data_IF_362116772142
#
_entry.id   IF_362116772142
#
_cell.length_a   1.000
_cell.length_b   1.000
_cell.length_c   1.000
_cell.angle_alpha   90.00
_cell.angle_beta   90.00
_cell.angle_gamma   90.00
#
_symmetry.space_group_name_H-M   'P 1'
#
loop_
_entity.id
_entity.type
_entity.pdbx_description
1 polymer ?
#
# COMPACT_ATOMS: atom_id res chain seq x y z
N UNK A 1 63.22 17.91 27.77
CA UNK A 1 62.31 16.50 27.51
C UNK A 1 60.64 17.00 26.79
N UNK A 2 60.49 17.55 26.11
CA UNK A 2 59.16 17.24 25.85
C UNK A 2 58.02 16.43 25.17
N UNK A 3 57.15 16.00 26.09
CA UNK A 3 56.50 15.02 25.27
C UNK A 3 55.24 15.69 24.56
N UNK A 4 55.62 14.48 23.72
CA UNK A 4 54.67 14.87 22.13
C UNK A 4 52.91 14.27 22.26
N UNK A 5 52.61 15.34 21.80
CA UNK A 5 50.74 15.27 21.84
C UNK A 5 49.93 13.89 20.97
N UNK A 6 49.22 13.32 22.67
CA UNK A 6 48.46 12.47 22.07
C UNK A 6 47.73 12.52 21.33
N UNK A 7 47.34 12.27 19.56
CA UNK A 7 46.17 12.58 18.58
C UNK A 7 45.71 11.24 19.16
N UNK A 8 44.48 11.50 19.62
CA UNK A 8 43.09 10.80 19.53
C UNK A 8 42.20 10.99 18.00
N UNK A 9 42.34 9.87 17.61
CA UNK A 9 42.12 9.86 16.69
C UNK A 9 40.12 9.84 16.58
N UNK A 10 39.08 10.37 16.65
CA UNK A 10 37.75 9.80 16.88
C UNK A 10 36.91 9.30 15.64
N UNK A 11 37.08 8.13 16.20
CA UNK A 11 36.30 7.21 15.20
C UNK A 11 34.94 7.57 14.56
N UNK A 12 34.25 8.79 13.57
CA UNK A 12 32.77 8.54 13.39
C UNK A 12 32.46 7.30 12.93
N UNK A 13 31.83 6.64 13.46
CA UNK A 13 30.74 5.51 13.10
C UNK A 13 29.64 5.82 12.25
N UNK A 14 30.12 5.73 11.00
CA UNK A 14 28.96 6.29 10.03
C UNK A 14 27.58 4.83 10.18
N UNK A 15 26.45 5.41 11.16
CA UNK A 15 25.77 4.39 11.06
C UNK A 15 24.81 4.21 9.61
N UNK A 16 25.27 3.37 8.77
CA UNK A 16 24.53 3.43 7.53
C UNK A 16 23.22 2.99 8.03
N UNK A 17 22.20 3.65 8.37
CA UNK A 17 20.99 3.25 8.28
C UNK A 17 20.60 2.62 7.17
N UNK A 18 20.48 0.96 7.25
CA UNK A 18 19.94 0.11 6.28
C UNK A 18 18.85 0.29 5.91
N UNK A 19 18.57 1.07 4.57
CA UNK A 19 17.05 0.87 4.57
C UNK A 19 16.34 -0.14 3.83
N UNK A 20 15.96 -0.74 4.78
CA UNK A 20 14.66 -1.98 4.62
C UNK A 20 14.61 -2.46 3.39
N UNK A 21 14.98 -3.40 2.33
CA UNK A 21 15.19 -3.03 1.25
C UNK A 21 13.34 -3.79 0.68
N UNK A 22 12.99 -2.95 -0.19
CA UNK A 22 11.02 -3.29 -0.45
C UNK A 22 11.72 -4.84 -1.05
N UNK A 23 10.27 -4.85 -2.01
CA UNK A 23 9.83 -6.31 -2.08
C UNK A 23 11.20 -6.49 -3.63
N UNK A 24 11.63 -7.64 -3.24
CA UNK A 24 12.90 -7.68 -4.50
C UNK A 24 12.29 -9.17 -5.31
N UNK A 25 11.26 -10.26 -4.89
CA UNK A 25 11.10 -11.51 -4.98
C UNK A 25 9.62 -11.65 -6.04
N UNK A 26 8.62 -10.64 -6.02
CA UNK A 26 7.69 -10.56 -7.01
C UNK A 26 7.73 -9.73 -7.72
N UNK A 27 8.08 -9.75 -9.13
CA UNK A 27 8.64 -8.99 -10.26
C UNK A 27 7.02 -8.76 -10.94
N UNK A 28 6.06 -9.33 -10.47
CA UNK A 28 4.95 -9.25 -11.25
C UNK A 28 3.92 -9.10 -10.61
N UNK A 29 3.02 -8.19 -10.79
CA UNK A 29 1.72 -7.67 -10.59
C UNK A 29 0.66 -8.71 -10.54
N UNK A 30 0.60 -9.38 -11.68
CA UNK A 30 -0.46 -10.55 -11.90
C UNK A 30 0.30 -12.05 -11.15
N UNK A 31 1.57 -12.07 -10.37
CA UNK A 31 1.89 -13.12 -9.65
C UNK A 31 1.52 -12.36 -8.07
N UNK A 32 1.66 -11.39 -7.81
CA UNK A 32 1.26 -10.41 -6.58
C UNK A 32 -0.70 -10.61 -6.13
N UNK A 33 -1.34 -10.48 -7.37
CA UNK A 33 -2.73 -10.49 -7.29
C UNK A 33 -3.17 -11.71 -6.49
N UNK A 34 -2.25 -12.86 -7.51
CA UNK A 34 -2.78 -14.39 -6.84
C UNK A 34 -2.37 -14.40 -4.97
N UNK A 35 -1.10 -14.24 -4.88
CA UNK A 35 -0.50 -14.13 -3.57
C UNK A 35 -1.68 -13.47 -2.82
N UNK A 36 -1.86 -12.42 -2.88
CA UNK A 36 -3.04 -11.37 -2.03
C UNK A 36 -4.00 -12.16 -1.60
N UNK A 37 -4.65 -13.02 -2.70
CA UNK A 37 -5.89 -13.39 -2.51
C UNK A 37 -5.23 -15.02 -1.86
N UNK A 38 -4.57 -15.56 -2.09
CA UNK A 38 -3.76 -16.43 -1.30
C UNK A 38 -3.24 -16.51 0.34
N UNK A 39 -2.66 -14.78 0.37
CA UNK A 39 -3.18 -14.28 1.76
C UNK A 39 -4.21 -14.36 2.60
N UNK A 40 -5.53 -13.57 1.46
CA UNK A 40 -6.77 -13.33 2.17
C UNK A 40 -7.41 -14.66 2.50
N UNK A 41 -7.73 -16.13 1.95
CA UNK A 41 -7.74 -17.26 2.09
C UNK A 41 -9.38 -17.26 2.36
N UNK A 42 -10.04 -18.03 2.71
CA UNK A 42 -11.50 -18.75 2.50
C UNK A 42 -12.24 -17.72 3.42
N UNK A 43 -11.77 -16.68 4.54
CA UNK A 43 -12.49 -15.88 4.91
C UNK A 43 -12.16 -14.21 4.91
N UNK A 44 -11.71 -14.20 3.78
CA UNK A 44 -11.34 -12.75 2.87
C UNK A 44 -11.96 -11.81 3.17
N UNK A 45 -11.86 -10.55 3.66
CA UNK A 45 -12.28 -9.40 3.34
C UNK A 45 -11.46 -8.33 2.66
N UNK A 46 -12.67 -7.63 2.29
CA UNK A 46 -12.28 -6.38 1.39
C UNK A 46 -11.43 -5.04 2.87
N UNK A 47 -10.71 -4.39 2.16
CA UNK A 47 -10.10 -2.97 3.61
C UNK A 47 -11.48 -2.69 3.42
N UNK A 48 -11.98 -2.05 2.49
CA UNK A 48 -12.85 -0.87 3.28
C UNK A 48 -14.05 -0.54 3.36
N UNK A 49 -14.39 -1.72 3.12
CA UNK A 49 -16.12 -2.05 3.86
C UNK A 49 -15.81 -3.49 4.48
N UNK A 50 -14.72 -3.92 4.89
CA UNK A 50 -14.75 -5.29 5.84
C UNK A 50 -15.84 -6.16 5.17
N UNK A 51 -15.98 -6.24 3.58
CA UNK A 51 -17.42 -7.21 3.56
C UNK A 51 -15.94 -8.56 3.11
N UNK A 52 -17.27 -10.09 3.57
CA UNK A 52 -16.70 -10.91 2.74
C UNK A 52 -16.46 -11.38 1.92
N UNK A 53 -16.01 -12.22 1.24
CA UNK A 53 -15.62 -12.18 -0.28
C UNK A 53 -15.61 -13.88 -0.52
N UNK A 54 -16.03 -14.62 -1.38
CA UNK A 54 -15.46 -15.74 -1.32
C UNK A 54 -15.37 -16.19 -3.63
N UNK A 55 -14.42 -16.56 -3.96
CA UNK A 55 -14.05 -16.73 -5.80
C UNK A 55 -14.16 -15.63 -6.18
N UNK A 56 -13.60 -14.03 -5.57
CA UNK A 56 -13.76 -13.38 -6.19
C UNK A 56 -15.07 -12.44 -5.88
N UNK A 57 -16.29 -12.78 -5.52
CA UNK A 57 -17.02 -12.45 -5.66
C UNK A 57 -17.56 -11.75 -4.17
N UNK A 58 -18.11 -10.80 -4.12
CA UNK A 58 -18.29 -9.96 -2.38
C UNK A 58 -19.94 -10.09 -2.30
N UNK A 59 -19.48 -10.42 -0.76
CA UNK A 59 -21.04 -10.69 -0.02
C UNK A 59 -21.30 -9.77 0.65
N UNK A 60 -22.21 -8.97 -0.16
CA UNK A 60 -22.74 -7.24 0.19
C UNK A 60 -23.34 -7.49 1.14
N UNK A 61 -24.12 -8.53 2.06
CA UNK A 61 -25.13 -8.44 2.76
C UNK A 61 -24.40 -8.46 4.50
N UNK A 62 -22.82 -9.14 4.24
CA UNK A 62 -21.96 -9.38 5.53
C UNK A 62 -21.27 -8.03 6.02
N UNK A 63 -21.55 -7.12 4.98
CA UNK A 63 -20.93 -5.50 5.74
C UNK A 63 -21.99 -4.22 5.41
N UNK A 64 -23.31 -4.59 4.73
CA UNK A 64 -24.28 -3.31 4.35
C UNK A 64 -23.51 -2.73 3.49
N UNK A 65 -22.62 -3.22 2.54
CA UNK A 65 -22.17 -2.26 1.81
C UNK A 65 -23.87 -2.50 0.15
N UNK A 66 -24.11 -1.19 -0.28
CA UNK A 66 -25.12 -0.74 -1.25
C UNK A 66 -24.26 -0.20 -2.20
N UNK A 67 -24.08 -0.60 -3.79
CA UNK A 67 -23.76 -0.31 -5.04
C UNK A 67 -24.15 0.84 -5.28
N UNK A 68 -23.26 2.29 -5.17
CA UNK A 68 -23.62 3.16 -5.77
C UNK A 68 -24.05 3.30 -6.80
N UNK A 69 -23.68 2.99 -8.26
CA UNK A 69 -23.83 2.84 -9.92
C UNK A 69 -23.53 1.90 -10.54
N UNK A 70 -22.61 1.17 -9.85
CA UNK A 70 -21.65 -0.18 -11.20
C UNK A 70 -21.92 -1.11 -10.51
N UNK A 71 -22.93 -1.81 -10.39
CA UNK A 71 -22.99 -3.40 -9.68
C UNK A 71 -22.64 -4.31 -10.68
N UNK A 72 -21.87 -4.46 -11.55
CA UNK A 72 -21.08 -5.45 -12.38
C UNK A 72 -19.84 -5.61 -11.51
N UNK A 73 -19.17 -4.07 -11.26
CA UNK A 73 -18.06 -3.82 -10.32
C UNK A 73 -18.03 -4.21 -8.65
N UNK A 74 -19.08 -3.83 -8.53
CA UNK A 74 -19.38 -3.82 -6.74
C UNK A 74 -18.99 -5.24 -6.42
N UNK A 75 -19.71 -6.29 -7.59
CA UNK A 75 -19.77 -7.73 -6.82
C UNK A 75 -18.54 -8.26 -7.10
N UNK A 76 -17.26 -7.54 -7.91
CA UNK A 76 -16.31 -8.72 -7.86
C UNK A 76 -15.00 -8.03 -7.43
N UNK A 77 -14.17 -8.54 -6.78
CA UNK A 77 -13.09 -8.49 -6.06
C UNK A 77 -12.19 -8.01 -7.12
N UNK A 78 -11.48 -6.52 -7.20
CA UNK A 78 -9.96 -6.13 -7.66
C UNK A 78 -9.14 -6.16 -6.55
N UNK A 79 -7.54 -5.65 -6.69
CA UNK A 79 -6.72 -5.71 -5.74
C UNK A 79 -6.20 -4.23 -5.72
N UNK A 80 -6.56 -3.42 -4.64
CA UNK A 80 -6.46 -2.06 -4.84
C UNK A 80 -4.88 -2.07 -4.42
N UNK A 81 -3.90 -0.77 -4.58
CA UNK A 81 -3.15 -0.27 -4.25
C UNK A 81 -3.17 0.82 -3.38
N UNK A 82 -2.84 0.78 -2.25
CA UNK A 82 -3.32 1.73 -1.26
C UNK A 82 -2.78 3.00 -1.42
N UNK A 83 -1.34 3.18 -1.73
CA UNK A 83 -0.93 4.40 -1.92
C UNK A 83 -0.87 3.92 -3.73
N UNK A 84 -1.73 4.65 -4.77
CA UNK A 84 -1.81 4.92 -5.40
C UNK A 84 -1.01 4.01 -6.62
N UNK A 85 -0.55 3.62 -7.50
CA UNK A 85 0.48 3.09 -8.46
C UNK A 85 0.52 4.46 -9.21
N UNK A 86 -0.22 5.23 -9.99
CA UNK A 86 0.20 6.28 -10.32
C UNK A 86 0.95 7.16 -9.56
N UNK A 87 0.93 7.31 -8.12
CA UNK A 87 1.10 8.38 -7.25
C UNK A 87 2.83 8.25 -7.12
N UNK A 88 3.00 6.77 -7.10
CA UNK A 88 4.54 6.76 -7.50
C UNK A 88 5.03 6.78 -8.63
N UNK A 89 4.04 6.03 -9.25
CA UNK A 89 4.13 5.76 -10.81
C UNK A 89 5.29 7.27 -11.73
N UNK A 90 4.56 8.69 -11.34
CA UNK A 90 4.72 9.96 -11.79
C UNK A 90 6.26 10.13 -11.45
N UNK A 91 6.83 9.25 -10.50
CA UNK A 91 8.07 9.64 -10.43
C UNK A 91 9.15 8.79 -11.12
N UNK A 92 8.63 8.35 -12.10
CA UNK A 92 9.70 7.32 -13.24
C UNK A 92 9.14 8.27 -14.52
N UNK A 93 10.50 8.32 -15.25
CA UNK A 93 10.67 9.15 -16.14
C UNK A 93 9.64 8.35 -17.84
N UNK A 94 10.00 6.45 -17.73
CA UNK A 94 8.75 6.04 -18.40
C UNK A 94 7.61 5.96 -18.18
N UNK A 95 7.53 6.30 -16.95
CA UNK A 95 5.50 6.83 -17.19
C UNK A 95 5.08 8.26 -17.41
N UNK A 96 5.99 8.95 -17.40
CA UNK A 96 5.95 10.61 -17.86
C UNK A 96 6.02 10.64 -18.86
N UNK A 97 7.00 9.99 -19.38
CA UNK A 97 7.80 10.33 -21.14
C UNK A 97 7.45 8.90 -22.18
N UNK A 98 7.53 8.24 -21.33
CA UNK A 98 7.72 6.84 -22.05
C UNK A 98 8.94 5.85 -22.40
N UNK A 99 9.06 5.64 -22.97
CA UNK A 99 10.38 4.76 -23.55
C UNK A 99 10.72 4.69 -24.86
N UNK A 100 12.01 4.10 -25.54
CA UNK A 100 11.92 3.97 -26.90
C UNK A 100 11.50 2.45 -27.12
N UNK A 101 11.36 1.65 -26.54
CA UNK A 101 10.65 0.36 -26.50
C UNK A 101 9.45 0.23 -26.16
N UNK A 102 9.12 1.72 -25.78
CA UNK A 102 7.16 1.40 -25.25
C UNK A 102 6.48 1.71 -26.77
N UNK A 103 6.55 0.71 -27.97
CA UNK A 103 5.51 0.88 -29.18
C UNK A 103 4.57 -0.16 -29.12
N UNK A 104 3.31 0.49 -29.47
CA UNK A 104 2.21 -1.06 -30.01
C UNK A 104 2.44 -1.63 -31.41
N UNK A 105 1.76 -2.68 -31.36
CA UNK A 105 1.67 -3.40 -32.70
C UNK A 105 1.77 -1.97 -33.64
N UNK A 106 1.18 -1.09 -34.02
CA UNK A 106 1.00 -0.35 -35.34
C UNK A 106 2.56 0.50 -34.92
N UNK A 107 3.16 0.00 -34.14
CA UNK A 107 4.46 1.20 -34.23
C UNK A 107 4.17 2.82 -33.62
N UNK A 108 2.94 2.55 -32.56
CA UNK A 108 2.53 4.00 -32.02
C UNK A 108 3.39 3.74 -30.55
N UNK A 109 3.85 5.50 -30.28
CA UNK A 109 4.03 4.86 -28.81
C UNK A 109 3.12 5.33 -27.52
N UNK A 110 3.47 4.61 -26.60
CA UNK A 110 2.72 4.49 -25.96
C UNK A 110 3.57 5.11 -24.45
N UNK A 111 2.92 5.46 -22.81
CA UNK A 111 3.46 6.01 -21.69
C UNK A 111 2.76 5.48 -20.69
N UNK A 112 3.18 6.11 -19.44
CA UNK A 112 2.27 5.44 -18.35
C UNK A 112 2.56 4.26 -17.90
N UNK A 113 1.43 3.61 -17.00
CA UNK A 113 1.51 2.37 -16.46
C UNK A 113 2.32 1.29 -16.77
N UNK A 114 1.78 1.25 -18.34
CA UNK A 114 2.13 -0.11 -19.06
C UNK A 114 4.05 0.18 -19.73
N UNK A 115 4.11 1.29 -20.02
CA UNK A 115 5.39 1.38 -20.03
C UNK A 115 6.27 1.46 -18.90
N UNK A 116 6.08 2.03 -18.21
CA UNK A 116 6.57 1.67 -17.05
C UNK A 116 7.27 0.28 -15.91
N UNK A 117 5.74 -0.53 -16.12
CA UNK A 117 5.95 -1.75 -16.05
C UNK A 117 6.33 -2.58 -17.28
N UNK A 118 6.51 -2.33 -18.09
CA UNK A 118 7.50 -3.07 -19.00
C UNK A 118 8.77 -2.83 -19.23
N UNK A 119 9.39 -1.55 -18.31
CA UNK A 119 11.04 -1.39 -19.44
C UNK A 119 11.50 -0.86 -17.98
N UNK A 120 10.76 -0.96 -16.85
CA UNK A 120 11.66 -0.13 -15.51
C UNK A 120 11.18 -1.46 -14.32
N UNK A 121 12.59 -1.85 -13.61
CA UNK A 121 12.23 -2.85 -12.67
C UNK A 121 11.91 -2.44 -11.53
N UNK A 122 12.48 -1.12 -10.70
CA UNK A 122 12.26 -1.13 -9.53
C UNK A 122 10.67 -0.43 -9.46
N UNK A 123 9.91 0.00 -10.70
CA UNK A 123 8.64 0.08 -11.01
C UNK A 123 7.95 -1.14 -10.66
N UNK A 124 7.87 -2.37 -11.61
CA UNK A 124 7.22 -3.95 -11.17
C UNK A 124 7.30 -4.10 -9.77
N UNK A 125 9.05 -4.14 -8.93
CA UNK A 125 8.92 -4.44 -7.66
C UNK A 125 7.91 -3.62 -7.01
N UNK A 126 7.70 -2.06 -7.03
CA UNK A 126 6.73 -1.24 -5.98
C UNK A 126 5.57 -1.54 -6.60
N UNK A 127 5.03 -1.59 -7.72
CA UNK A 127 3.58 -2.20 -8.23
C UNK A 127 3.21 -3.62 -7.40
N UNK A 128 4.57 -4.77 -7.38
CA UNK A 128 3.57 -5.74 -7.17
C UNK A 128 4.04 -6.01 -5.84
N UNK A 129 4.33 -4.72 -4.51
CA UNK A 129 4.44 -5.02 -3.67
C UNK A 129 3.55 -5.22 -2.50
N UNK A 130 3.49 -6.44 -1.44
CA UNK A 130 2.05 -7.17 -1.35
C UNK A 130 1.44 -6.05 0.12
N UNK A 131 2.57 -5.47 0.77
CA UNK A 131 2.48 -4.88 1.65
C UNK A 131 1.05 -3.14 1.16
N UNK A 132 1.29 -3.22 -0.01
CA UNK A 132 0.67 -1.85 -0.54
C UNK A 132 -0.54 -2.27 -1.46
N UNK A 133 -0.96 -3.89 -1.25
CA UNK A 133 -2.24 -4.66 -2.06
C UNK A 133 -3.01 -5.52 -1.12
N UNK A 134 -4.41 -4.96 -1.23
CA UNK A 134 -5.57 -5.53 -0.72
C UNK A 134 -6.35 -5.46 -1.64
N UNK A 135 -7.21 -7.04 -0.95
CA UNK A 135 -8.94 -7.30 -1.90
C UNK A 135 -9.59 -6.32 -1.74
N UNK A 136 -10.10 -5.67 -2.70
CA UNK A 136 -11.07 -4.26 -2.45
C UNK A 136 -12.33 -4.68 -3.60
N UNK A 137 -13.39 -4.50 -3.15
CA UNK A 137 -14.59 -4.09 -4.01
C UNK A 137 -14.53 -3.63 -4.92
N UNK A 138 -15.07 -3.59 -6.48
CA UNK A 138 -14.29 -3.30 -7.71
C UNK A 138 -14.92 -2.06 -7.95
N UNK A 139 -15.95 -1.69 -7.40
CA UNK A 139 -16.36 0.12 -7.52
C UNK A 139 -15.73 1.04 -6.88
N UNK A 140 -15.57 0.11 -5.25
CA UNK A 140 -14.96 0.79 -4.09
C UNK A 140 -13.22 1.73 -5.00
N UNK A 141 -12.91 0.35 -5.32
CA UNK A 141 -11.30 0.94 -6.28
C UNK A 141 -10.81 1.98 -6.96
N UNK A 142 -12.44 1.41 -7.85
CA UNK A 142 -13.00 2.49 -8.85
C UNK A 142 -12.77 3.83 -8.56
N UNK A 143 -13.78 4.46 -7.87
CA UNK A 143 -14.55 5.22 -7.12
C UNK A 143 -12.88 6.04 -6.04
N UNK A 144 -12.47 5.38 -5.74
CA UNK A 144 -11.26 5.82 -4.95
C UNK A 144 -9.90 6.43 -5.64
N UNK A 145 -10.20 5.65 -6.81
CA UNK A 145 -8.94 6.54 -7.87
C UNK A 145 -7.68 6.39 -7.30
N UNK A 146 -7.06 7.87 -7.47
CA UNK A 146 -5.96 7.88 -6.85
C UNK A 146 -5.90 9.05 -5.89
N UNK A 147 -6.87 9.26 -5.49
CA UNK A 147 -7.65 10.00 -4.58
C UNK A 147 -6.91 10.43 -3.03
N UNK A 148 -6.33 11.47 -2.37
CA UNK A 148 -5.76 11.26 -1.27
C UNK A 148 -6.53 10.82 -0.27
N UNK A 149 -6.25 10.44 1.32
CA UNK A 149 -6.86 10.27 2.42
C UNK A 149 -6.62 11.28 3.08
N UNK A 150 -7.68 11.74 3.96
CA UNK A 150 -7.73 12.66 4.60
C UNK A 150 -9.47 12.75 4.91
N UNK A 151 -10.24 13.79 6.07
CA UNK A 151 -11.43 14.00 6.32
C UNK A 151 -12.42 14.52 5.10
N UNK A 152 -13.42 14.40 5.27
CA UNK A 152 -14.66 14.58 4.50
C UNK A 152 -15.68 15.24 5.24
N UNK A 153 -16.12 16.34 5.16
CA UNK A 153 -17.05 17.32 5.63
C UNK A 153 -18.12 16.39 5.40
N UNK A 154 -18.33 15.96 4.46
CA UNK A 154 -19.99 15.47 4.05
C UNK A 154 -20.44 14.13 4.84
N UNK A 155 -21.64 14.47 5.56
CA UNK A 155 -21.91 12.89 6.28
C UNK A 155 -22.62 12.18 5.37
N UNK A 156 -22.83 12.30 4.27
CA UNK A 156 -23.46 11.63 3.15
C UNK A 156 -22.47 10.23 3.27
N UNK A 157 -23.79 8.67 3.37
CA UNK A 157 -23.11 7.40 3.95
C UNK A 157 -23.65 6.66 2.10
N UNK A 158 -22.51 7.24 1.01
CA UNK A 158 -23.33 6.67 -0.70
C UNK A 158 -22.83 5.27 -0.46
N UNK A 159 -22.51 4.38 0.11
CA UNK A 159 -22.30 2.69 0.05
C UNK A 159 -23.24 2.08 1.30
N UNK A 160 -24.44 2.40 1.49
CA UNK A 160 -25.25 2.09 2.16
C UNK A 160 -24.47 1.82 3.81
N UNK A 161 -24.10 1.16 4.46
CA UNK A 161 -23.29 0.96 6.19
C UNK A 161 -22.17 1.04 5.80
N UNK A 162 -21.51 0.59 4.72
CA UNK A 162 -20.03 1.27 4.65
C UNK A 162 -19.10 2.53 4.69
N UNK A 163 -18.73 2.35 5.77
CA UNK A 163 -18.09 3.96 6.44
C UNK A 163 -16.97 4.43 5.47
N UNK A 164 -17.12 4.54 4.25
CA UNK A 164 -15.90 5.29 3.08
C UNK A 164 -16.77 6.52 2.92
N UNK A 165 -16.02 7.59 2.42
CA UNK A 165 -16.79 8.79 2.40
C UNK A 165 -15.83 9.50 1.08
N UNK A 166 -16.08 9.78 0.18
CA UNK A 166 -15.43 10.31 -0.69
C UNK A 166 -15.98 11.98 -0.92
N UNK A 167 -15.05 13.13 -1.25
CA UNK A 167 -15.74 14.42 -1.78
C UNK A 167 -14.12 15.38 -1.64
N UNK A 168 -14.70 16.46 -2.83
CA UNK A 168 -13.17 16.89 -3.73
C UNK A 168 -11.97 16.06 -3.81
N UNK A 169 -12.06 14.85 -3.88
CA UNK A 169 -10.64 14.06 -4.46
C UNK A 169 -9.94 13.53 -3.04
N UNK A 170 -10.84 13.53 -2.05
CA UNK A 170 -10.28 13.54 -0.66
C UNK A 170 -11.49 11.86 -0.15
N UNK A 171 -10.69 11.35 0.28
CA UNK A 171 -11.29 10.09 0.92
C UNK A 171 -10.82 9.78 2.00
N UNK A 172 -12.24 9.19 3.07
CA UNK A 172 -12.18 9.66 4.38
C UNK A 172 -12.40 7.81 4.61
N UNK A 173 -11.86 6.65 5.30
CA UNK A 173 -12.35 5.49 5.16
C UNK A 173 -12.77 5.31 6.97
N UNK A 174 -13.01 3.49 6.81
CA UNK A 174 -13.57 3.48 8.47
C UNK A 174 -12.31 3.83 9.74
N UNK A 175 -12.79 3.85 10.50
CA UNK A 175 -11.82 4.67 11.58
C UNK A 175 -10.94 3.59 11.80
N UNK A 176 -11.09 2.12 11.98
CA UNK A 176 -10.48 0.79 12.31
C UNK A 176 -9.58 0.22 11.35
N UNK A 177 -9.68 1.40 10.08
CA UNK A 177 -7.93 0.95 8.74
C UNK A 177 -7.42 2.23 8.90
N UNK A 178 -7.27 3.10 9.88
CA UNK A 178 -6.82 4.30 9.43
C UNK A 178 -5.07 3.80 9.72
N UNK A 179 -4.54 3.48 10.64
CA UNK A 179 -3.78 2.86 11.07
C UNK A 179 -2.88 2.07 10.16
N UNK A 180 -3.79 0.63 10.05
CA UNK A 180 -3.28 0.16 8.64
C UNK A 180 -2.93 0.71 7.66
N UNK A 181 -3.81 1.97 6.92
CA UNK A 181 -3.49 2.72 5.84
C UNK A 181 -1.91 3.44 6.33
N UNK A 182 -2.12 4.24 7.94
CA UNK A 182 -1.14 4.94 7.63
C UNK A 182 0.33 3.90 7.70
N UNK A 183 0.36 2.71 7.97
CA UNK A 183 1.53 1.99 8.42
C UNK A 183 2.03 1.49 7.05
N UNK A 184 0.83 1.21 5.64
CA UNK A 184 1.24 1.09 4.37
C UNK A 184 2.27 2.40 4.10
N UNK A 185 1.71 3.49 4.17
CA UNK A 185 2.20 4.91 3.61
C UNK A 185 3.51 4.91 3.72
N UNK A 186 4.07 5.03 5.47
CA UNK A 186 4.85 5.01 5.86
C UNK A 186 6.29 3.67 5.58
N UNK A 187 5.65 2.51 5.38
CA UNK A 187 6.62 1.18 4.80
C UNK A 187 6.71 2.08 3.41
N UNK A 188 5.99 2.17 2.67
CA UNK A 188 6.63 2.45 0.95
C UNK A 188 7.35 4.15 0.81
N UNK A 189 6.90 4.75 1.68
CA UNK A 189 7.70 5.97 2.11
C UNK A 189 9.25 5.66 1.87
N UNK A 190 9.47 4.80 3.50
CA UNK A 190 10.94 4.18 3.84
C UNK A 190 11.66 3.62 3.37
N UNK A 191 10.58 2.72 2.55
CA UNK A 191 11.39 1.56 1.65
C UNK A 191 12.13 2.02 -0.02
N UNK A 192 10.83 2.99 -0.78
CA UNK A 192 11.19 3.18 -1.92
C UNK A 192 10.71 4.95 -1.90
N UNK A 193 12.57 5.75 -1.28
CA UNK A 193 12.69 6.61 -1.20
C UNK A 193 13.00 7.71 -2.44
N UNK A 194 12.54 8.59 -2.50
CA UNK A 194 12.64 10.07 -3.55
C UNK A 194 11.21 9.57 -4.31
N UNK A 195 10.21 8.88 -3.92
CA UNK A 195 9.60 8.66 -4.72
C UNK A 195 8.16 9.92 -4.60
N UNK A 196 8.24 10.76 -3.81
CA UNK A 196 7.27 11.68 -3.37
C UNK A 196 5.94 10.82 -2.99
N UNK A 197 5.95 10.28 -1.89
CA UNK A 197 4.79 9.04 -1.53
C UNK A 197 3.85 9.91 -0.03
N UNK A 198 4.76 10.67 0.54
CA UNK A 198 4.58 11.27 1.82
C UNK A 198 4.95 12.84 1.79
N UNK A 199 3.93 13.66 2.21
CA UNK A 199 4.27 14.56 2.14
C UNK A 199 4.12 15.26 3.33
N UNK A 200 4.63 16.79 4.22
CA UNK A 200 4.43 16.99 5.09
C UNK A 200 2.86 17.28 6.32
N UNK A 201 1.97 17.41 5.29
CA UNK A 201 0.68 17.95 5.43
C UNK A 201 -0.21 15.73 5.59
N UNK A 202 0.30 15.06 4.98
CA UNK A 202 -0.43 13.68 5.00
C UNK A 202 0.69 12.30 6.06
N UNK A 203 1.81 13.54 6.52
CA UNK A 203 2.53 12.73 7.51
C UNK A 203 1.98 12.81 8.41
N UNK A 204 1.81 14.29 9.02
CA UNK A 204 1.16 14.35 10.47
C UNK A 204 -0.26 14.04 10.68
N UNK A 205 -1.26 13.98 9.64
CA UNK A 205 -2.37 12.98 9.73
C UNK A 205 -1.73 11.80 9.83
N UNK A 206 -0.90 10.81 9.14
CA UNK A 206 -1.06 9.25 9.37
C UNK A 206 -0.23 8.94 10.80
N UNK A 207 0.54 9.85 11.09
CA UNK A 207 1.26 9.59 12.39
C UNK A 207 -0.18 9.94 13.44
N UNK A 208 -1.33 10.59 13.38
CA UNK A 208 -2.20 10.72 14.17
C UNK A 208 -3.14 9.71 14.00
N UNK A 209 -3.16 9.10 12.31
CA UNK A 209 -4.16 8.07 12.49
C UNK A 209 -3.55 6.71 12.97
N UNK A 210 -2.25 6.33 12.80
CA UNK A 210 -1.44 5.41 13.28
C UNK A 210 -1.47 5.44 15.53
N UNK A 211 -1.29 6.30 15.80
CA UNK A 211 -1.93 6.36 17.06
C UNK A 211 -3.10 6.17 17.52
N UNK A 212 -3.85 6.52 16.66
CA UNK A 212 -5.13 6.76 17.25
C UNK A 212 -5.62 5.21 16.87
N UNK A 213 -5.18 3.86 15.77
CA UNK A 213 -5.81 3.11 15.47
C UNK A 213 -4.63 2.10 15.22
N UNK A 214 -4.26 1.68 16.73
CA UNK A 214 -3.23 0.75 16.99
C UNK A 214 -3.03 -1.13 16.26
N UNK A 215 -2.01 -1.94 16.00
CA UNK A 215 -1.64 -2.99 15.33
C UNK A 215 -2.71 -4.13 15.84
N UNK A 216 -3.31 -4.62 14.92
CA UNK A 216 -4.37 -5.78 15.79
C UNK A 216 -3.93 -7.19 15.31
N UNK A 217 -4.43 -7.98 15.66
CA UNK A 217 -4.01 -9.25 15.33
C UNK A 217 -4.27 -9.64 13.78
N UNK A 218 -5.27 -9.25 13.41
CA UNK A 218 -5.33 -9.23 11.70
C UNK A 218 -4.26 -8.44 10.45
N UNK A 219 -4.10 -7.91 11.04
CA UNK A 219 -2.91 -6.70 10.35
C UNK A 219 -1.32 -7.73 10.41
N UNK A 220 -1.32 -8.07 12.03
CA UNK A 220 -0.07 -8.72 12.52
C UNK A 220 0.04 -10.13 11.68
N UNK A 221 -1.00 -10.52 11.40
CA UNK A 221 -0.94 -12.15 10.75
C UNK A 221 -0.72 -11.84 9.34
N UNK A 222 -1.40 -11.08 8.95
CA UNK A 222 -1.26 -10.56 7.34
C UNK A 222 0.43 -10.00 6.95
N UNK A 223 0.52 -9.51 8.26
CA UNK A 223 2.66 -8.72 7.86
C UNK A 223 3.61 -10.19 7.99
N UNK A 224 2.90 -10.91 8.61
CA UNK A 224 3.93 -12.67 9.06
C UNK A 224 4.05 -13.12 7.96
N UNK A 225 2.56 -13.15 7.34
CA UNK A 225 2.37 -14.00 5.98
C UNK A 225 3.07 -13.19 4.66
N UNK A 226 3.52 -11.99 4.23
CA UNK A 226 3.48 -11.53 3.00
C UNK A 226 5.40 -11.36 3.36
N UNK A 227 5.90 -11.55 5.18
CA UNK A 227 7.34 -11.35 4.65
C UNK A 227 7.97 -12.72 5.00
N UNK A 228 7.10 -14.06 4.95
CA UNK A 228 7.40 -14.91 4.06
C UNK A 228 7.28 -15.49 2.92
N UNK A 229 6.43 -15.13 2.00
CA UNK A 229 6.43 -14.65 0.92
C UNK A 229 7.14 -13.69 0.07
N UNK A 230 7.42 -12.41 0.65
CA UNK A 230 8.09 -11.57 -0.10
C UNK A 230 9.33 -11.37 0.21
N UNK A 231 9.94 -11.72 2.02
CA UNK A 231 11.36 -11.96 2.16
C UNK A 231 11.69 -10.43 2.86
N UNK A 232 10.65 -9.47 2.87
CA UNK A 232 11.01 -8.33 3.82
C UNK A 232 9.97 -8.10 4.45
N UNK A 233 10.42 -7.30 5.80
CA UNK A 233 9.29 -6.83 6.95
C UNK A 233 9.43 -5.56 6.27
N UNK A 234 8.18 -5.48 6.97
CA UNK A 234 7.38 -3.86 7.32
C UNK A 234 7.44 -3.39 8.86
N UNK A 235 8.36 -2.61 9.52
CA UNK A 235 9.10 -2.44 10.53
C UNK A 235 8.33 -1.55 11.23
N UNK A 236 7.05 -0.78 10.27
CA UNK A 236 5.97 -0.17 10.60
C UNK A 236 4.88 -1.01 11.55
N UNK A 237 4.61 -2.11 11.09
CA UNK A 237 3.78 -3.14 11.31
C UNK A 237 4.51 -4.12 12.54
N UNK A 238 5.48 -4.47 12.15
CA UNK A 238 6.32 -5.94 12.40
C UNK A 238 6.83 -5.25 14.09
N UNK A 239 7.19 -3.97 14.23
CA UNK A 239 7.58 -4.43 15.80
C UNK A 239 6.74 -3.88 16.82
N UNK A 240 5.20 -3.07 16.50
CA UNK A 240 4.47 -2.79 17.09
C UNK A 240 3.63 -4.35 17.46
N UNK A 241 3.58 -5.20 16.75
CA UNK A 241 3.06 -6.36 16.62
C UNK A 241 3.70 -7.34 17.49
N UNK A 242 5.18 -7.03 17.86
CA UNK A 242 6.23 -8.13 18.06
C UNK A 242 5.82 -7.52 19.79
N UNK A 243 5.65 -5.87 19.88
CA UNK A 243 5.47 -4.82 21.80
C UNK A 243 4.51 -5.67 21.92
N UNK A 244 3.33 -5.62 21.16
CA UNK A 244 1.75 -6.44 21.59
C UNK A 244 1.63 -7.84 21.73
N UNK A 245 3.33 -8.52 21.64
CA UNK A 245 2.46 -10.08 21.16
C UNK A 245 1.82 -10.98 20.22
N UNK A 246 1.80 -10.03 19.35
CA UNK A 246 0.66 -10.40 18.47
C UNK A 246 1.67 -10.95 17.15
N UNK A 247 3.10 -10.95 16.76
CA UNK A 247 3.47 -11.32 16.07
C UNK A 247 4.32 -12.56 15.87
N UNK A 248 3.56 -13.66 15.47
CA UNK A 248 3.63 -15.23 15.21
C UNK A 248 4.90 -15.35 14.11
N UNK A 249 6.24 -15.38 14.60
CA UNK A 249 7.57 -15.82 14.62
C UNK A 249 7.34 -16.91 14.35
N UNK A 250 7.54 -18.19 12.78
CA UNK A 250 8.02 -18.99 13.09
C UNK A 250 8.92 -19.48 13.05
#
# INVERSE_FOLDING_TARGET
MRNPPLIVAALVILAATLSAAGNQRIRSFNKAKRLVMQIAGDDGRTLYCNCRFSDKEVDHDSCGYVPRRDTRRARRIEIEHVVPAENFGRSFIEWREGHATCVNKEGKPFKGRRCAGKTNETYRLMEADLYNLFPEIGELNGDRSNYRFGHVQSTDMEYGECQFKIDERVVEPRSEIRGDIARIYFYMDATYPERGILGNKSRKLFEAWDKADPVDAAECERASKIEKLQGNANDFVKRPCLEAGLYIAD
#
